data_IF_248054349249
#
_entry.id   IF_248054349249
#
_cell.length_a   1.000
_cell.length_b   1.000
_cell.length_c   1.000
_cell.angle_alpha   90.00
_cell.angle_beta   90.00
_cell.angle_gamma   90.00
#
_symmetry.space_group_name_H-M   'P 1'
#
loop_
_entity.id
_entity.type
_entity.pdbx_description
1 polymer ?
#
# COMPACT_ATOMS: atom_id res chain seq x y z
N UNK A 1 4.10 -16.92 11.49
CA UNK A 1 3.24 -16.97 10.59
C UNK A 1 4.02 -17.03 9.45
N UNK A 2 4.17 -17.63 8.17
CA UNK A 2 5.16 -17.95 7.18
C UNK A 2 5.19 -16.13 6.35
N UNK A 3 5.91 -16.16 5.80
CA UNK A 3 6.43 -14.74 4.91
C UNK A 3 5.79 -14.68 4.02
N UNK A 4 5.71 -13.76 3.40
CA UNK A 4 5.46 -14.01 1.79
C UNK A 4 6.65 -14.17 0.83
N UNK A 5 7.56 -14.14 1.24
CA UNK A 5 8.77 -15.16 1.04
C UNK A 5 8.86 -16.34 0.75
N UNK A 6 8.77 -16.91 1.95
CA UNK A 6 8.55 -18.58 2.76
C UNK A 6 7.21 -19.08 1.78
N UNK A 7 6.28 -18.40 1.89
CA UNK A 7 4.89 -18.47 1.15
C UNK A 7 5.22 -18.98 -0.44
N UNK A 8 5.88 -17.99 -1.14
CA UNK A 8 6.38 -18.44 -2.43
C UNK A 8 7.48 -19.49 -2.54
N UNK A 9 8.71 -19.98 -1.51
CA UNK A 9 9.06 -21.08 -1.91
C UNK A 9 8.50 -22.30 -2.02
N UNK A 10 7.45 -22.27 -0.93
CA UNK A 10 6.49 -23.26 -0.64
C UNK A 10 6.01 -23.18 -2.17
N UNK A 11 5.64 -22.72 -2.85
CA UNK A 11 4.20 -22.30 -3.97
C UNK A 11 4.92 -21.34 -5.01
N UNK A 12 5.86 -22.65 -5.53
CA UNK A 12 6.75 -21.98 -7.11
C UNK A 12 5.66 -22.00 -8.11
N UNK A 13 4.81 -22.81 -8.11
CA UNK A 13 3.59 -22.63 -9.12
C UNK A 13 2.70 -21.51 -9.02
N UNK A 14 3.23 -20.64 -8.21
CA UNK A 14 2.41 -19.49 -8.00
C UNK A 14 2.94 -18.22 -8.42
N UNK A 15 2.63 -18.14 -9.81
CA UNK A 15 3.34 -16.84 -10.65
C UNK A 15 2.47 -15.60 -10.70
N UNK A 16 1.49 -15.87 -10.10
CA UNK A 16 0.53 -14.44 -10.21
C UNK A 16 1.49 -13.31 -8.74
N UNK A 17 1.35 -14.40 -7.69
CA UNK A 17 1.70 -13.38 -6.39
C UNK A 17 3.64 -13.36 -6.57
N UNK A 18 4.15 -14.38 -7.73
CA UNK A 18 5.38 -14.49 -7.55
C UNK A 18 5.82 -12.65 -8.34
N UNK A 19 5.08 -12.53 -9.65
CA UNK A 19 5.28 -11.49 -10.09
C UNK A 19 4.85 -10.62 -9.42
N UNK A 20 4.20 -10.10 -8.62
CA UNK A 20 3.86 -9.05 -7.56
C UNK A 20 4.69 -8.58 -6.81
N UNK A 21 5.37 -9.82 -6.09
CA UNK A 21 6.76 -9.93 -4.84
C UNK A 21 8.02 -9.80 -5.53
N UNK A 22 7.96 -9.99 -6.75
CA UNK A 22 9.30 -9.72 -7.24
C UNK A 22 9.17 -8.13 -7.79
N UNK A 23 8.28 -7.40 -8.62
CA UNK A 23 8.42 -6.46 -8.95
C UNK A 23 7.51 -5.45 -8.12
N UNK A 24 6.46 -5.36 -7.43
CA UNK A 24 5.84 -4.71 -7.00
C UNK A 24 5.98 -4.48 -5.06
N UNK A 25 5.74 -5.62 -4.33
CA UNK A 25 5.38 -5.68 -3.07
C UNK A 25 7.23 -4.99 -2.39
N UNK A 26 6.47 -4.04 -2.10
CA UNK A 26 8.08 -3.09 -1.09
C UNK A 26 8.48 -1.83 -1.79
N UNK A 27 7.96 -2.31 -3.13
CA UNK A 27 9.00 -1.08 -4.05
C UNK A 27 8.29 0.38 -3.65
N UNK A 28 9.46 1.43 -3.33
CA UNK A 28 9.13 3.10 -3.35
C UNK A 28 7.52 3.16 -4.99
N UNK A 29 6.79 3.64 -4.31
CA UNK A 29 5.82 4.35 -5.18
C UNK A 29 6.17 5.83 -5.29
N UNK A 30 6.30 6.15 -7.02
CA UNK A 30 6.45 7.80 -6.95
C UNK A 30 5.55 8.86 -7.23
N UNK A 31 4.31 8.24 -7.47
CA UNK A 31 2.44 8.98 -7.92
C UNK A 31 1.91 8.84 -6.89
N UNK A 32 1.08 10.12 -7.00
CA UNK A 32 -0.77 9.68 -5.99
C UNK A 32 -1.37 8.90 -6.74
N UNK A 33 -1.52 8.66 -8.40
CA UNK A 33 -2.48 7.61 -8.49
C UNK A 33 -2.26 6.14 -8.45
N UNK A 34 -0.47 6.04 -8.33
CA UNK A 34 -0.49 4.47 -7.91
C UNK A 34 -0.38 4.67 -6.33
N UNK A 35 0.02 4.87 -5.59
CA UNK A 35 -0.79 5.25 -4.39
C UNK A 35 -1.95 5.18 -3.84
N UNK A 36 -2.88 5.78 -4.47
CA UNK A 36 -4.49 5.46 -4.26
C UNK A 36 -4.87 3.98 -4.67
N UNK A 37 -4.31 3.64 -6.13
CA UNK A 37 -4.61 2.17 -6.23
C UNK A 37 -4.22 1.44 -5.42
N UNK A 38 -2.71 1.35 -4.68
CA UNK A 38 -2.49 0.41 -3.60
C UNK A 38 -3.12 0.26 -2.45
N UNK A 39 -3.18 1.45 -2.20
CA UNK A 39 -4.15 1.94 -0.97
C UNK A 39 -5.66 0.98 -1.22
N UNK A 40 -6.45 1.06 -2.39
CA UNK A 40 -7.68 0.17 -3.06
C UNK A 40 -7.62 -0.81 -2.79
N UNK A 41 -6.29 -1.59 -3.33
CA UNK A 41 -6.03 -2.37 -3.50
C UNK A 41 -6.20 -3.43 -1.82
N UNK A 42 -5.28 -2.77 -0.84
CA UNK A 42 -5.42 -2.90 0.45
C UNK A 42 -6.98 -3.15 1.07
N UNK A 43 -7.61 -2.01 0.53
CA UNK A 43 -9.03 -2.13 1.12
C UNK A 43 -10.14 -3.00 0.72
N UNK A 44 -9.79 -3.12 -0.99
CA UNK A 44 -10.29 -4.23 -1.28
C UNK A 44 -10.10 -5.55 -0.77
N UNK A 45 -9.16 -5.73 -0.31
CA UNK A 45 -8.16 -7.15 0.21
C UNK A 45 -9.08 -7.46 1.77
N UNK A 46 -9.69 -6.59 2.28
CA UNK A 46 -10.38 -7.20 3.69
C UNK A 46 -11.67 -7.64 3.48
N UNK A 47 -11.17 -9.19 4.08
CA UNK A 47 -11.80 -9.93 4.38
C UNK A 47 -11.67 -10.98 3.06
N UNK A 48 -10.82 -10.70 1.90
CA UNK A 48 -10.59 -11.75 0.96
C UNK A 48 -9.28 -12.12 1.15
N UNK A 49 -8.76 -13.06 -0.32
CA UNK A 49 -7.12 -13.43 -0.49
C UNK A 49 -6.61 -12.42 -1.59
N UNK A 50 -5.51 -12.43 -1.17
CA UNK A 50 -4.51 -11.29 -1.88
C UNK A 50 -4.87 -11.87 -3.19
N UNK A 51 -4.70 -13.38 -3.33
CA UNK A 51 -4.57 -13.46 -4.61
C UNK A 51 -5.53 -13.44 -5.51
N UNK A 52 -7.00 -13.07 -4.98
CA UNK A 52 -8.00 -12.71 -5.80
C UNK A 52 -8.02 -10.88 -5.88
N UNK A 53 -7.27 -10.48 -5.38
CA UNK A 53 -7.28 -9.06 -5.87
C UNK A 53 -6.58 -8.66 -6.59
N UNK A 54 -5.31 -9.62 -6.67
CA UNK A 54 -4.07 -9.56 -7.44
C UNK A 54 -4.79 -10.35 -8.96
N UNK A 55 -5.60 -10.88 -9.25
CA UNK A 55 -6.40 -11.49 -10.08
C UNK A 55 -7.34 -10.16 -10.95
N UNK A 56 -7.88 -9.69 -10.26
CA UNK A 56 -8.40 -8.18 -10.37
C UNK A 56 -8.00 -6.66 -10.64
N UNK A 57 -6.73 -6.77 -10.42
CA UNK A 57 -5.85 -5.58 -10.39
C UNK A 57 -6.05 -4.78 -11.42
N UNK A 58 -6.25 -5.20 -12.45
CA UNK A 58 -6.01 -4.64 -14.13
C UNK A 58 -7.57 -4.22 -13.97
N UNK A 59 -8.36 -4.99 -13.63
CA UNK A 59 -10.08 -4.39 -13.76
C UNK A 59 -10.43 -3.32 -13.02
N UNK A 60 -9.79 -3.53 -11.28
CA UNK A 60 -9.78 -2.23 -10.99
C UNK A 60 -8.69 -1.11 -11.31
N UNK A 61 -7.69 -0.89 -12.19
CA UNK A 61 -6.69 -0.08 -12.79
C UNK A 61 -7.91 0.53 -14.00
N UNK A 62 -8.72 0.15 -14.31
CA UNK A 62 -9.43 0.34 -15.41
C UNK A 62 -10.50 0.84 -14.97
N UNK A 63 -11.32 0.15 -14.30
CA UNK A 63 -12.36 0.76 -13.40
C UNK A 63 -12.33 2.23 -12.94
N UNK A 64 -11.25 2.37 -12.16
CA UNK A 64 -11.20 3.84 -11.39
C UNK A 64 -10.61 4.87 -12.14
N UNK A 65 -10.17 4.61 -13.63
CA UNK A 65 -9.48 5.22 -14.52
C UNK A 65 -7.93 5.72 -14.35
N UNK A 66 -7.36 4.45 -14.00
CA UNK A 66 -5.90 4.78 -13.70
C UNK A 66 -5.53 4.90 -12.54
N UNK A 67 -6.44 5.37 -11.59
CA UNK A 67 -6.46 6.22 -10.00
C UNK A 67 -5.78 7.66 -9.98
N UNK A 68 -6.26 8.52 -11.20
CA UNK A 68 -6.09 9.57 -11.14
C UNK A 68 -6.68 9.97 -10.18
N UNK A 69 -6.93 11.10 -9.42
CA UNK A 69 -6.88 11.42 -7.87
C UNK A 69 -8.07 12.16 -8.37
N UNK A 70 -7.55 12.96 -9.14
CA UNK A 70 -8.90 14.55 -9.52
C UNK A 70 -10.04 13.92 -10.36
N UNK A 71 -10.01 12.63 -11.41
CA UNK A 71 -11.04 11.77 -11.91
C UNK A 71 -11.67 11.12 -10.38
N UNK A 72 -11.08 10.53 -9.61
CA UNK A 72 -11.65 9.39 -8.65
C UNK A 72 -12.14 10.28 -7.84
N UNK A 73 -11.64 11.60 -7.37
CA UNK A 73 -12.55 12.44 -6.26
C UNK A 73 -13.55 13.76 -7.02
N UNK A 74 -13.88 13.59 -8.06
CA UNK A 74 -14.99 13.73 -8.84
C UNK A 74 -16.17 12.88 -9.31
N UNK A 75 -15.65 11.50 -8.84
CA UNK A 75 -16.53 10.59 -9.00
C UNK A 75 -18.35 10.98 -8.08
N UNK A 76 -19.63 10.44 -8.71
CA UNK A 76 -20.73 10.64 -8.39
C UNK A 76 -21.56 9.28 -8.15
N UNK A 77 -23.07 9.69 -7.67
CA UNK A 77 -23.58 8.41 -7.54
C UNK A 77 -23.99 7.57 -8.84
N UNK A 78 -23.79 8.05 -10.33
CA UNK A 78 -23.45 7.41 -11.15
C UNK A 78 -22.20 6.35 -11.67
N UNK A 79 -21.04 7.42 -10.77
CA UNK A 79 -20.03 6.34 -10.93
C UNK A 79 -20.06 5.16 -10.19
N UNK A 80 -20.41 5.45 -8.94
CA UNK A 80 -20.88 4.33 -8.05
C UNK A 80 -21.94 3.32 -8.39
N UNK A 81 -23.30 3.51 -8.94
CA UNK A 81 -23.63 3.07 -9.82
C UNK A 81 -22.60 1.85 -10.82
N UNK A 82 -22.00 2.96 -11.96
CA UNK A 82 -21.27 1.91 -12.46
C UNK A 82 -20.09 0.98 -12.03
N UNK A 83 -19.39 1.34 -11.31
CA UNK A 83 -18.44 0.42 -9.94
C UNK A 83 -18.96 -0.65 -9.40
N UNK A 84 -20.54 -0.58 -8.55
CA UNK A 84 -20.84 -1.71 -8.21
C UNK A 84 -21.58 -2.66 -9.38
N UNK A 85 -21.98 -2.32 -10.88
CA UNK A 85 -21.85 -2.88 -11.48
C UNK A 85 -21.01 -3.72 -12.47
N UNK A 86 -19.73 -3.55 -11.97
CA UNK A 86 -19.00 -4.12 -12.43
C UNK A 86 -18.39 -5.15 -12.09
N UNK A 87 -18.27 -6.74 -12.70
CA UNK A 87 -18.17 -7.99 -11.84
C UNK A 87 -16.66 -7.90 -11.98
N UNK A 88 -15.38 -7.18 -12.19
CA UNK A 88 -14.38 -7.50 -12.60
C UNK A 88 -13.80 -6.77 -11.34
N UNK A 89 -14.30 -5.91 -10.74
CA UNK A 89 -13.99 -5.42 -9.01
C UNK A 89 -14.58 -6.48 -7.65
N UNK A 90 -14.20 -5.68 -6.75
CA UNK A 90 -15.40 -6.25 -5.71
C UNK A 90 -16.29 -5.07 -5.33
N UNK A 91 -17.39 -5.77 -5.44
CA UNK A 91 -18.95 -4.57 -6.11
C UNK A 91 -19.10 -4.69 -4.18
N UNK A 92 -18.75 -3.97 -3.36
CA UNK A 92 -19.06 -3.34 -1.95
C UNK A 92 -19.02 -1.78 -2.12
N UNK A 93 -20.54 -1.48 -1.64
CA UNK A 93 -20.71 0.57 -1.53
C UNK A 93 -19.68 0.71 -0.63
N UNK A 94 -19.46 0.46 0.67
CA UNK A 94 -18.50 1.04 1.50
C UNK A 94 -17.14 0.78 1.04
N UNK A 95 -16.43 0.13 0.35
CA UNK A 95 -15.07 0.11 -0.11
C UNK A 95 -15.35 1.04 -1.15
N UNK A 96 -16.17 1.15 -1.75
CA UNK A 96 -16.37 1.70 -3.36
C UNK A 96 -16.50 3.95 -3.08
N UNK A 97 -16.98 4.21 -2.22
CA UNK A 97 -17.04 5.26 -1.50
C UNK A 97 -16.11 5.47 -0.45
N UNK A 98 -15.30 4.53 0.18
CA UNK A 98 -14.40 4.77 0.72
C UNK A 98 -12.74 5.05 -0.22
N UNK A 99 -13.07 4.45 -1.36
CA UNK A 99 -11.88 5.00 -2.40
C UNK A 99 -11.89 6.38 -2.93
N UNK A 100 -13.39 6.52 -2.85
CA UNK A 100 -13.91 7.89 -3.61
C UNK A 100 -13.28 9.52 -2.43
N UNK A 101 -13.94 8.89 -1.52
CA UNK A 101 -13.53 9.89 -0.32
C UNK A 101 -12.27 10.32 0.24
N UNK A 102 -11.56 9.01 -0.16
CA UNK A 102 -9.65 9.44 0.15
C UNK A 102 -9.41 9.76 -1.11
N UNK A 103 -9.65 9.69 -2.26
CA UNK A 103 -9.30 10.20 -3.78
C UNK A 103 -9.46 11.69 -2.73
N UNK A 104 -10.53 12.61 -2.61
CA UNK A 104 -10.86 13.95 -1.75
C UNK A 104 -9.77 14.34 -1.47
N UNK A 105 -9.75 13.44 0.03
CA UNK A 105 -8.72 13.83 0.96
C UNK A 105 -7.62 14.01 0.63
N UNK A 106 -7.12 13.06 -0.29
CA UNK A 106 -5.63 13.07 -0.90
C UNK A 106 -5.26 14.76 -1.97
N UNK A 107 -6.45 15.12 -2.30
CA UNK A 107 -6.34 16.56 -2.87
C UNK A 107 -6.74 17.29 -1.64
N UNK A 108 -6.89 17.67 -1.18
CA UNK A 108 -6.94 18.49 0.56
C UNK A 108 -5.69 18.08 0.86
N UNK A 109 -4.77 17.46 0.40
CA UNK A 109 -3.34 17.30 1.42
C UNK A 109 -2.38 17.90 0.50
N UNK A 110 -3.01 18.12 -0.73
CA UNK A 110 -1.55 19.29 -1.76
C UNK A 110 -1.75 20.06 -1.52
N UNK A 111 -2.48 21.20 -1.11
CA UNK A 111 -2.56 22.81 -0.15
C UNK A 111 -0.94 22.90 0.67
N UNK A 112 -1.03 21.79 1.57
CA UNK A 112 0.57 21.70 2.66
C UNK A 112 1.45 20.89 2.28
N UNK A 113 1.20 19.42 1.78
CA UNK A 113 2.41 18.62 1.50
C UNK A 113 2.80 18.80 -0.09
N UNK A 114 1.87 18.94 -1.20
CA UNK A 114 1.79 18.89 -2.19
C UNK A 114 1.40 17.76 -2.84
N UNK A 115 1.27 16.64 -2.13
CA UNK A 115 1.17 15.11 -2.78
C UNK A 115 0.71 14.19 -1.73
N UNK A 116 0.24 13.03 -1.71
CA UNK A 116 -0.14 12.12 -0.82
C UNK A 116 1.56 11.74 -0.89
N UNK A 117 2.38 11.39 -1.41
CA UNK A 117 3.80 11.07 -1.00
C UNK A 117 4.39 11.88 -0.44
N UNK A 118 3.98 13.28 -0.75
CA UNK A 118 4.47 14.54 -0.27
C UNK A 118 4.32 14.32 1.37
N UNK A 119 2.93 14.27 1.98
CA UNK A 119 2.26 13.56 3.03
C UNK A 119 3.03 12.20 3.86
N UNK A 120 3.12 11.38 3.05
CA UNK A 120 3.72 9.69 3.51
C UNK A 120 5.16 10.53 4.19
N UNK A 121 5.76 11.24 3.39
CA UNK A 121 7.31 11.62 3.79
C UNK A 121 7.87 12.70 4.78
N UNK A 122 6.48 13.46 5.16
CA UNK A 122 6.45 14.56 6.12
C UNK A 122 6.35 13.92 7.00
N UNK A 123 5.65 12.74 7.46
CA UNK A 123 5.24 12.24 8.49
C UNK A 123 6.31 10.89 8.92
N UNK A 124 7.22 10.56 7.89
CA UNK A 124 7.96 9.67 8.01
C UNK A 124 9.41 10.02 9.25
N UNK A 125 9.51 9.22 10.07
CA UNK A 125 9.16 7.85 10.32
C UNK A 125 8.23 7.67 11.53
N UNK A 126 7.49 7.29 11.60
CA UNK A 126 6.87 6.94 12.79
C UNK A 126 6.19 5.34 13.13
N UNK A 127 5.96 5.18 14.26
CA UNK A 127 5.86 3.88 14.92
C UNK A 127 4.02 3.09 13.97
N UNK A 128 4.40 1.77 13.43
CA UNK A 128 3.27 1.69 12.95
C UNK A 128 1.72 1.75 13.53
N UNK A 129 2.11 2.05 15.20
CA UNK A 129 0.69 2.88 15.76
C UNK A 129 0.33 3.67 15.56
N UNK A 130 1.37 5.01 15.26
CA UNK A 130 1.39 5.88 15.10
C UNK A 130 0.89 6.55 13.64
N UNK A 131 1.62 5.28 12.86
CA UNK A 131 1.12 5.52 11.49
C UNK A 131 -0.75 5.08 11.17
N UNK A 132 -0.87 4.18 12.19
CA UNK A 132 -2.37 3.86 12.11
C UNK A 132 -3.01 4.68 12.62
N UNK A 133 -2.87 5.48 13.59
CA UNK A 133 -3.81 6.52 14.33
C UNK A 133 -3.80 7.89 13.33
N UNK A 134 -2.75 7.77 12.60
CA UNK A 134 -2.90 8.97 11.88
C UNK A 134 -3.63 8.60 10.46
N UNK A 135 -3.40 7.17 9.73
CA UNK A 135 -4.21 6.76 8.97
C UNK A 135 -5.89 7.16 8.70
N UNK A 136 -6.37 6.58 10.23
CA UNK A 136 -7.31 6.41 10.81
C UNK A 136 -7.99 8.21 11.01
N UNK A 137 -7.75 8.83 11.09
CA UNK A 137 -8.11 10.44 10.88
C UNK A 137 -8.23 11.12 9.93
N UNK A 138 -6.83 10.56 8.96
CA UNK A 138 -7.34 11.25 7.84
C UNK A 138 -8.08 10.81 6.24
N UNK A 139 -7.74 9.21 6.23
CA UNK A 139 -8.48 8.31 6.15
C UNK A 139 -9.57 7.46 6.00
N UNK A 140 -10.49 6.80 5.11
CA UNK A 140 -11.11 6.47 5.93
C UNK A 140 -11.49 4.71 5.24
N UNK A 141 -11.78 3.72 6.20
CA UNK A 141 -11.95 2.41 5.84
C UNK A 141 -10.11 2.14 6.16
N UNK A 142 -9.85 2.57 6.95
CA UNK A 142 -8.06 2.49 7.30
C UNK A 142 -7.77 1.74 8.39
N UNK A 143 -8.41 0.36 8.53
CA UNK A 143 -7.61 -0.50 9.60
C UNK A 143 -6.09 -0.42 10.25
N UNK A 144 -5.62 -1.73 11.64
CA UNK A 144 -4.27 -1.44 11.52
C UNK A 144 -3.79 -2.31 10.20
N UNK A 145 -4.16 -3.97 9.44
CA UNK A 145 -3.95 -4.36 8.76
C UNK A 145 -3.75 -3.54 7.47
N UNK A 146 -4.76 -3.27 7.12
CA UNK A 146 -4.65 -1.92 5.46
C UNK A 146 -3.48 -1.33 5.52
N UNK A 147 -3.30 -0.51 6.97
CA UNK A 147 -1.84 0.59 6.56
C UNK A 147 -0.90 -0.56 7.10
N UNK A 148 -0.75 -1.29 7.49
CA UNK A 148 0.30 -2.04 7.50
C UNK A 148 0.94 -2.59 6.39
N UNK A 149 -0.16 -3.09 5.40
CA UNK A 149 0.13 -3.97 4.57
C UNK A 149 0.97 -2.58 3.45
N UNK A 150 -0.17 -1.61 3.44
CA UNK A 150 0.28 -0.11 2.71
C UNK A 150 1.34 0.23 2.85
N UNK A 151 1.68 0.17 3.81
CA UNK A 151 3.03 0.81 4.61
C UNK A 151 4.31 -0.33 3.74
N UNK A 152 3.88 -1.42 3.93
CA UNK A 152 5.01 -2.36 3.66
C UNK A 152 5.31 -2.46 1.94
N UNK A 153 4.06 -2.68 1.54
CA UNK A 153 3.81 -2.15 -0.36
C UNK A 153 4.85 -1.32 -0.71
N UNK A 154 4.55 -0.37 -0.05
CA UNK A 154 4.81 0.80 -0.68
C UNK A 154 6.45 1.19 -0.31
N UNK A 155 7.33 0.61 0.43
CA UNK A 155 8.44 0.77 1.35
C UNK A 155 8.62 1.67 2.35
N UNK A 156 7.56 2.41 3.42
CA UNK A 156 8.03 2.89 4.40
C UNK A 156 7.83 1.65 5.12
N UNK A 157 7.97 0.89 5.86
CA UNK A 157 8.21 -0.39 6.46
C UNK A 157 9.26 -1.64 5.96
N UNK A 158 10.31 -1.79 6.64
CA UNK A 158 11.18 -2.29 5.71
C UNK A 158 10.63 -3.87 6.03
N UNK A 159 9.81 -4.35 6.80
CA UNK A 159 9.76 -5.95 6.52
C UNK A 159 8.91 -6.54 5.37
N UNK A 160 8.23 -5.85 4.38
CA UNK A 160 8.22 -6.36 3.46
C UNK A 160 9.11 -7.90 2.85
N UNK A 161 10.16 -7.94 2.60
CA UNK A 161 10.67 -9.24 1.90
C UNK A 161 12.08 -9.49 3.18
N UNK A 162 12.38 -10.89 3.38
CA UNK A 162 12.94 -11.23 4.31
C UNK A 162 14.80 -10.78 3.75
N UNK A 163 15.11 -10.83 4.90
CA UNK A 163 16.68 -9.93 4.70
C UNK A 163 17.49 -11.16 3.37
N UNK A 164 17.44 -11.68 3.50
CA UNK A 164 18.29 -12.90 2.35
C UNK A 164 17.01 -13.37 1.13
N UNK A 165 16.06 -12.59 0.96
CA UNK A 165 15.54 -12.46 -0.50
C UNK A 165 15.99 -11.61 -1.28
N UNK A 166 16.33 -12.34 -2.63
CA UNK A 166 17.05 -11.30 -3.48
C UNK A 166 16.00 -10.33 -3.69
N UNK A 167 15.24 -10.27 -3.56
CA UNK A 167 14.24 -8.71 -4.09
C UNK A 167 14.54 -7.79 -2.71
N UNK A 168 14.90 -8.36 -1.55
CA UNK A 168 15.17 -6.96 -0.92
C UNK A 168 16.33 -6.15 -0.99
N UNK A 169 17.39 -6.69 -1.52
CA UNK A 169 18.62 -6.35 -1.92
C UNK A 169 18.34 -4.96 -2.94
N UNK A 170 17.18 -5.65 -4.39
CA UNK A 170 17.12 -4.53 -5.28
C UNK A 170 16.61 -3.84 -4.32
N UNK A 171 15.17 -3.56 -3.82
CA UNK A 171 14.60 -2.62 -3.33
C UNK A 171 15.45 -1.75 -1.65
N UNK A 172 16.03 -2.32 -1.44
CA UNK A 172 17.56 -1.62 -0.59
C UNK A 172 18.23 -0.42 -1.61
N UNK A 173 18.83 -1.01 -2.36
CA UNK A 173 19.39 0.03 -3.32
C UNK A 173 18.27 1.10 -4.31
N UNK A 174 17.42 1.03 -3.96
CA UNK A 174 16.02 2.64 -4.58
C UNK A 174 15.66 3.31 -3.72
N UNK A 175 16.67 3.28 -2.30
CA UNK A 175 16.79 3.71 -1.03
C UNK A 175 14.75 4.05 -0.79
N UNK A 176 14.34 2.91 -0.33
CA UNK A 176 12.99 3.38 0.30
C UNK A 176 13.29 3.85 1.35
N UNK A 177 11.77 4.95 1.80
CA UNK A 177 11.61 5.74 2.79
C UNK A 177 12.35 4.98 4.70
N UNK A 178 12.26 3.70 4.82
CA UNK A 178 12.73 2.82 5.50
C UNK A 178 14.27 2.74 5.45
N UNK A 179 14.81 2.35 4.26
CA UNK A 179 16.28 2.14 4.15
C UNK A 179 17.25 3.83 4.46
N UNK A 180 16.29 5.15 4.72
CA UNK A 180 16.96 6.01 4.85
C UNK A 180 16.95 6.69 6.36
N UNK A 181 16.32 5.58 7.09
CA UNK A 181 16.41 5.73 8.48
C UNK A 181 17.59 4.75 9.04
N UNK A 182 17.45 3.85 8.01
CA UNK A 182 18.46 2.99 8.67
C UNK A 182 20.17 3.13 8.61
N UNK A 183 20.41 3.92 8.11
CA UNK A 183 21.27 5.20 7.82
C UNK A 183 21.96 6.32 8.25
N UNK A 184 20.56 7.11 8.70
CA UNK A 184 20.17 7.95 10.00
C UNK A 184 20.31 7.33 11.14
N UNK A 185 20.26 6.34 11.48
CA UNK A 185 20.09 5.56 12.84
C UNK A 185 21.51 5.64 13.42
N UNK A 186 22.33 5.81 14.68
CA UNK A 186 23.28 5.54 15.22
C UNK A 186 24.04 4.10 15.04
N UNK A 187 25.02 3.55 15.16
CA UNK A 187 25.17 2.25 14.97
C UNK A 187 24.64 1.72 16.38
N UNK A 188 25.25 2.33 17.27
CA UNK A 188 24.65 1.99 18.72
C UNK A 188 22.87 1.32 18.93
N UNK A 189 22.39 2.23 18.42
CA UNK A 189 20.94 2.02 18.52
C UNK A 189 20.31 0.88 16.93
N UNK A 190 21.01 0.26 16.36
CA UNK A 190 20.97 -0.98 15.60
C UNK A 190 20.88 -2.22 15.80
N UNK A 191 21.78 -2.48 16.78
CA UNK A 191 21.59 -3.92 17.36
C UNK A 191 20.39 -3.80 18.73
N UNK A 192 19.77 -2.88 18.94
CA UNK A 192 18.82 -3.21 20.16
C UNK A 192 17.15 -3.51 19.12
N UNK A 193 17.17 -2.65 17.59
CA UNK A 193 15.90 -3.31 16.70
C UNK A 193 16.23 -4.43 16.25
N UNK A 194 17.06 -5.30 15.88
CA UNK A 194 17.28 -6.78 15.26
C UNK A 194 17.07 -7.90 16.56
N UNK A 195 17.23 -7.28 17.46
CA UNK A 195 16.92 -8.68 18.89
C UNK A 195 15.52 -8.98 19.43
N UNK A 196 14.71 -7.79 19.09
CA UNK A 196 13.15 -8.57 19.19
C UNK A 196 12.41 -8.88 18.21
N UNK A 197 12.59 -10.36 18.20
CA UNK A 197 11.32 -11.20 17.32
C UNK A 197 9.81 -11.07 18.35
N UNK A 198 9.16 -10.49 17.88
CA UNK A 198 7.82 -10.19 18.27
C UNK A 198 6.58 -10.81 17.74
#
# INVERSE_FOLDING_TARGET
>A
MTSYCEYLQDHPEDTLNKLYHDSEYGFPLTNDAALLERLTLEIAQAGLSWTLILKRKEAFHQAFEGFEVDSVAAYGEKDVARLLADSGIIRNRLKVNAVIENARRIQGLRGEYGSFKGWLGAHHPLSLEEWTRLFKRTFVFTGGEIVKEFLRSTGYLPDAHDPDCPVYKQIARLEPAWARDLRNTPPTERRDKASHPG
#
